data_IF_916274447572
#
_entry.id   IF_916274447572
#
_cell.length_a   1.000
_cell.length_b   1.000
_cell.length_c   1.000
_cell.angle_alpha   90.00
_cell.angle_beta   90.00
_cell.angle_gamma   90.00
#
_symmetry.space_group_name_H-M   'P 1'
#
loop_
_entity.id
_entity.type
_entity.pdbx_description
1 polymer ?
#
# COMPACT_ATOMS: atom_id res chain seq x y z
N UNK A 1 2.35 30.12 -9.53
CA UNK A 1 3.22 30.02 -10.28
C UNK A 1 2.92 30.84 -11.65
N UNK A 2 3.82 31.66 -12.57
CA UNK A 2 4.08 32.32 -13.95
C UNK A 2 5.38 31.75 -14.78
N UNK A 3 5.31 31.57 -15.72
CA UNK A 3 6.32 31.39 -16.74
C UNK A 3 6.36 32.02 -17.63
N UNK A 4 7.55 32.86 -18.24
CA UNK A 4 7.41 33.68 -18.73
C UNK A 4 8.45 33.04 -20.02
N UNK A 5 7.80 33.22 -21.68
CA UNK A 5 8.14 32.19 -22.30
C UNK A 5 8.45 33.55 -23.81
N UNK A 6 9.82 33.25 -23.99
CA UNK A 6 10.05 34.33 -25.20
C UNK A 6 10.77 33.48 -26.27
N UNK A 7 9.49 33.47 -27.70
CA UNK A 7 10.25 32.68 -28.66
C UNK A 7 10.72 30.99 -28.39
N UNK A 8 9.43 30.60 -27.92
CA UNK A 8 9.33 29.44 -27.48
C UNK A 8 10.39 28.75 -26.07
N UNK A 9 11.17 29.27 -25.49
CA UNK A 9 12.05 29.70 -24.82
C UNK A 9 11.57 30.02 -23.18
N UNK A 10 11.96 29.52 -21.90
CA UNK A 10 11.23 29.68 -20.62
C UNK A 10 12.64 30.87 -20.43
N UNK A 11 12.15 32.14 -20.80
CA UNK A 11 13.15 32.85 -19.53
C UNK A 11 12.90 33.50 -18.36
N UNK A 12 11.67 33.65 -17.80
CA UNK A 12 11.59 33.68 -16.40
C UNK A 12 10.52 32.52 -15.76
N UNK A 13 10.94 32.45 -14.75
CA UNK A 13 10.21 31.20 -13.60
C UNK A 13 10.08 32.26 -12.22
N UNK A 14 8.78 32.88 -12.46
CA UNK A 14 7.98 33.50 -10.75
C UNK A 14 7.34 32.58 -9.88
N UNK A 15 7.42 31.87 -8.99
CA UNK A 15 6.95 31.15 -8.01
C UNK A 15 6.03 31.92 -6.62
N UNK A 16 7.16 33.26 -6.51
CA UNK A 16 6.83 33.75 -5.42
C UNK A 16 5.43 34.54 -5.32
N UNK A 17 5.01 34.86 -4.41
CA UNK A 17 3.83 35.61 -4.32
C UNK A 17 3.73 37.15 -4.81
N UNK A 18 3.02 37.92 -5.73
CA UNK A 18 3.53 39.41 -5.70
C UNK A 18 2.76 39.86 -7.06
N UNK A 19 3.34 41.33 -7.09
CA UNK A 19 3.12 42.11 -8.04
C UNK A 19 4.33 42.46 -9.23
N UNK A 20 4.00 41.76 -10.37
CA UNK A 20 5.68 41.81 -10.86
C UNK A 20 5.44 42.79 -12.17
N UNK A 21 6.73 43.32 -12.47
CA UNK A 21 6.95 44.44 -13.78
C UNK A 21 7.83 43.78 -14.41
N UNK A 22 7.47 43.37 -15.89
CA UNK A 22 8.38 42.70 -16.78
C UNK A 22 8.58 43.67 -17.57
N UNK A 23 10.45 44.01 -17.66
CA UNK A 23 10.77 45.08 -18.32
C UNK A 23 11.45 43.91 -19.48
N UNK A 24 10.99 44.02 -20.86
CA UNK A 24 12.11 43.07 -21.64
C UNK A 24 13.23 43.75 -22.24
N UNK A 25 13.68 44.80 -21.60
CA UNK A 25 14.99 45.41 -21.87
C UNK A 25 16.02 45.05 -20.97
N UNK A 26 15.68 44.37 -20.10
CA UNK A 26 17.10 43.82 -19.68
C UNK A 26 16.91 42.47 -19.98
N UNK A 27 18.46 41.71 -19.65
CA UNK A 27 18.57 40.57 -20.14
C UNK A 27 17.62 39.34 -18.80
N UNK A 28 17.05 38.38 -19.39
CA UNK A 28 16.85 37.34 -18.34
C UNK A 28 17.31 37.24 -16.68
N UNK A 29 16.76 37.61 -15.82
CA UNK A 29 17.26 38.05 -13.99
C UNK A 29 16.68 35.98 -13.84
N UNK A 30 17.40 34.93 -13.76
CA UNK A 30 17.11 33.98 -13.31
C UNK A 30 16.50 34.04 -12.00
N UNK A 31 15.40 34.22 -11.38
CA UNK A 31 14.95 34.32 -10.09
C UNK A 31 14.71 32.87 -9.37
N UNK A 32 15.92 32.23 -8.91
CA UNK A 32 16.22 30.93 -7.99
C UNK A 32 15.37 30.92 -6.88
N UNK A 33 14.04 31.08 -6.62
CA UNK A 33 13.42 30.31 -5.10
C UNK A 33 13.87 29.44 -4.82
N UNK A 34 13.67 28.24 -4.05
CA UNK A 34 14.11 27.15 -3.38
C UNK A 34 13.44 26.16 -4.32
N UNK A 35 12.73 26.15 -5.78
CA UNK A 35 12.61 26.05 -6.69
C UNK A 35 13.84 25.36 -7.57
N UNK A 36 14.86 26.43 -7.26
CA UNK A 36 16.26 26.36 -7.96
C UNK A 36 17.44 25.08 -8.39
N UNK A 37 17.28 24.12 -7.36
CA UNK A 37 18.45 22.81 -7.29
C UNK A 37 17.94 22.60 -8.95
N UNK A 38 16.81 22.18 -8.76
CA UNK A 38 16.08 21.02 -10.08
C UNK A 38 15.77 21.59 -11.23
N UNK A 39 15.82 23.02 -11.50
CA UNK A 39 15.01 24.01 -12.55
C UNK A 39 16.59 24.60 -13.20
N UNK A 40 17.42 24.75 -11.92
CA UNK A 40 19.00 25.16 -13.02
C UNK A 40 19.35 24.10 -13.67
N UNK A 41 19.33 22.60 -13.36
CA UNK A 41 19.80 21.84 -14.34
C UNK A 41 19.09 21.70 -15.97
N UNK A 42 17.75 22.21 -15.40
CA UNK A 42 17.08 21.97 -16.92
C UNK A 42 17.34 23.07 -17.40
N UNK A 43 17.63 24.17 -17.14
CA UNK A 43 17.64 25.50 -17.97
C UNK A 43 19.25 25.19 -18.64
N UNK A 44 20.02 24.65 -17.87
CA UNK A 44 21.59 24.73 -18.57
C UNK A 44 21.81 23.73 -19.64
N UNK A 45 20.45 22.52 -19.89
CA UNK A 45 20.43 21.96 -21.08
C UNK A 45 19.51 22.00 -21.97
N UNK A 46 18.70 23.37 -21.88
CA UNK A 46 17.78 24.50 -22.52
C UNK A 46 18.66 25.37 -23.49
N UNK A 47 19.31 25.89 -22.88
CA UNK A 47 20.46 27.51 -23.17
C UNK A 47 21.13 26.88 -24.43
N UNK A 48 21.91 25.73 -24.88
CA UNK A 48 23.30 24.96 -25.30
C UNK A 48 22.42 24.90 -26.52
N UNK A 49 21.27 24.84 -26.98
CA UNK A 49 20.87 24.47 -27.97
C UNK A 49 19.92 25.40 -29.35
N UNK A 50 19.72 26.70 -28.77
CA UNK A 50 19.00 27.40 -29.69
C UNK A 50 19.91 29.31 -29.78
N UNK A 51 20.69 29.40 -31.17
CA UNK A 51 21.26 30.71 -30.98
C UNK A 51 20.53 31.19 -32.61
N UNK A 52 19.24 32.15 -32.89
CA UNK A 52 18.98 32.58 -33.58
C UNK A 52 19.57 33.70 -34.23
N UNK A 53 20.09 34.12 -34.91
CA UNK A 53 20.13 35.41 -35.65
C UNK A 53 18.97 36.15 -36.37
N UNK A 54 18.45 37.25 -36.09
CA UNK A 54 17.70 37.94 -36.52
C UNK A 54 16.03 38.75 -36.06
N UNK A 55 16.69 39.98 -36.13
CA UNK A 55 15.37 40.57 -35.33
C UNK A 55 13.99 40.11 -35.72
N UNK A 56 13.36 39.33 -35.64
CA UNK A 56 11.91 38.84 -35.55
C UNK A 56 11.30 39.44 -34.42
N UNK A 57 9.74 39.91 -35.28
CA UNK A 57 8.92 40.31 -33.08
C UNK A 57 8.89 39.48 -32.40
N UNK A 58 9.62 39.35 -30.99
CA UNK A 58 9.61 38.59 -30.31
C UNK A 58 8.20 38.09 -30.04
N UNK A 59 8.38 36.85 -29.70
CA UNK A 59 6.64 36.36 -29.68
C UNK A 59 6.93 36.13 -27.85
N UNK A 60 6.32 36.58 -27.04
CA UNK A 60 6.44 36.72 -25.68
C UNK A 60 4.85 36.12 -25.25
N UNK A 61 4.83 35.05 -24.47
CA UNK A 61 3.82 34.62 -23.81
C UNK A 61 4.10 34.09 -22.16
N UNK A 62 2.74 34.55 -21.45
CA UNK A 62 2.82 34.62 -19.86
C UNK A 62 2.02 33.22 -20.17
N UNK A 63 2.59 32.17 -18.91
CA UNK A 63 1.83 31.12 -18.90
C UNK A 63 1.55 31.04 -17.21
N UNK A 64 0.46 30.96 -16.51
CA UNK A 64 -0.18 30.81 -15.09
C UNK A 64 -0.32 29.38 -14.38
N UNK A 65 0.03 28.85 -13.51
CA UNK A 65 0.53 27.56 -13.08
C UNK A 65 -0.75 27.83 -11.84
N UNK A 66 -1.55 27.32 -11.51
CA UNK A 66 -2.35 26.75 -10.16
C UNK A 66 -1.23 25.49 -10.04
N UNK A 67 -0.77 26.14 -8.79
CA UNK A 67 0.40 25.25 -8.08
C UNK A 67 -0.45 24.82 -6.65
N UNK A 68 -1.66 25.18 -6.56
CA UNK A 68 -2.14 25.04 -5.49
C UNK A 68 -2.56 23.24 -5.27
N UNK A 69 -3.36 22.56 -4.29
CA UNK A 69 -3.47 21.26 -4.30
C UNK A 69 -5.04 21.36 -5.36
N UNK A 70 -5.26 20.48 -6.35
CA UNK A 70 -6.65 20.01 -7.03
C UNK A 70 -6.90 19.19 -6.24
N UNK A 71 -8.07 19.63 -5.41
CA UNK A 71 -8.82 18.33 -4.73
C UNK A 71 -10.19 17.91 -5.76
N UNK A 72 -11.17 16.84 -5.11
CA UNK A 72 -12.15 16.25 -5.91
C UNK A 72 -12.03 15.32 -7.15
N UNK A 73 -10.60 14.75 -7.23
CA UNK A 73 -10.48 13.68 -7.71
C UNK A 73 -10.61 12.53 -7.58
N UNK A 74 -11.90 12.10 -7.93
CA UNK A 74 -12.65 10.85 -8.33
C UNK A 74 -12.22 9.92 -8.58
N UNK A 75 -11.60 8.66 -8.16
CA UNK A 75 -11.36 7.18 -8.57
C UNK A 75 -12.28 6.30 -8.10
N UNK A 76 -12.39 5.44 -8.86
CA UNK A 76 -12.47 3.68 -8.39
C UNK A 76 -12.32 2.78 -9.21
N UNK A 77 -11.85 1.24 -8.70
CA UNK A 77 -11.67 0.57 -9.35
C UNK A 77 -12.57 -0.02 -10.18
N UNK A 78 -13.05 0.05 -11.51
CA UNK A 78 -14.15 -1.29 -11.73
C UNK A 78 -13.94 -2.57 -12.15
N UNK A 79 -12.64 -3.31 -12.18
CA UNK A 79 -12.43 -4.29 -11.60
C UNK A 79 -11.63 -4.48 -10.29
N UNK A 80 -11.92 -5.65 -9.30
CA UNK A 80 -11.28 -6.07 -8.56
C UNK A 80 -9.97 -5.68 -8.79
N UNK A 81 -8.96 -5.04 -7.59
CA UNK A 81 -7.60 -5.40 -7.52
C UNK A 81 -7.36 -6.24 -6.93
N UNK A 82 -5.72 -6.76 -6.88
CA UNK A 82 -5.33 -8.14 -5.98
C UNK A 82 -4.74 -7.27 -4.91
N UNK A 83 -5.32 -7.94 -3.40
CA UNK A 83 -4.87 -7.56 -2.11
C UNK A 83 -4.30 -8.78 -1.66
N UNK A 84 -3.07 -9.49 -1.25
CA UNK A 84 -2.91 -9.97 -0.32
C UNK A 84 -3.03 -10.21 0.68
N UNK A 85 -3.74 -11.18 1.63
CA UNK A 85 -3.86 -10.90 2.98
C UNK A 85 -3.20 -12.08 3.74
N UNK A 86 -2.28 -11.75 5.14
CA UNK A 86 -1.66 -12.28 5.44
C UNK A 86 -2.01 -12.13 7.13
N UNK A 87 -2.39 -13.60 7.79
CA UNK A 87 -2.37 -13.65 8.73
C UNK A 87 -1.38 -15.09 9.44
N UNK A 88 -0.69 -14.74 9.65
CA UNK A 88 0.50 -15.32 10.59
C UNK A 88 -0.15 -16.48 11.78
N UNK A 89 -0.70 -15.71 12.39
CA UNK A 89 -1.82 -16.44 13.71
C UNK A 89 -2.30 -17.68 13.42
N UNK A 90 -3.29 -17.42 12.27
CA UNK A 90 -4.47 -18.22 11.90
C UNK A 90 -3.37 -19.37 10.24
N UNK A 91 -2.20 -18.92 10.27
CA UNK A 91 -1.52 -19.56 9.23
C UNK A 91 -2.06 -19.17 7.58
N UNK A 92 -3.00 -17.74 7.58
CA UNK A 92 -3.34 -17.83 5.81
C UNK A 92 -2.61 -17.03 5.11
N UNK A 93 -2.39 -17.20 4.24
CA UNK A 93 -2.02 -16.12 2.90
C UNK A 93 -1.74 -16.57 1.70
N UNK A 94 -3.35 -15.97 1.22
CA UNK A 94 -4.06 -15.95 0.01
C UNK A 94 -4.31 -14.14 -0.39
N UNK A 95 -4.34 -13.98 -1.91
CA UNK A 95 -4.95 -13.11 -2.51
C UNK A 95 -6.00 -13.35 -3.12
N UNK A 96 -6.66 -11.82 -2.19
CA UNK A 96 -8.08 -11.45 -2.74
C UNK A 96 -8.34 -10.49 -3.42
N UNK A 97 -9.90 -10.71 -3.98
CA UNK A 97 -9.90 -9.27 -4.70
C UNK A 97 -10.43 -8.23 -4.02
N UNK A 98 -10.16 -6.86 -3.93
CA UNK A 98 -10.64 -6.02 -3.31
C UNK A 98 -10.99 -4.89 -4.59
N UNK A 99 -12.44 -4.23 -4.26
CA UNK A 99 -12.54 -3.16 -4.83
C UNK A 99 -12.85 -1.91 -3.69
N UNK A 100 -12.19 -0.51 -4.65
CA UNK A 100 -12.47 0.46 -3.53
C UNK A 100 -12.68 1.75 -4.51
N UNK A 101 -13.21 2.47 -3.74
CA UNK A 101 -13.49 4.32 -4.58
C UNK A 101 -13.08 4.79 -3.60
N UNK A 102 -12.82 6.57 -4.02
CA UNK A 102 -12.48 7.43 -3.29
C UNK A 102 -12.34 8.54 -3.60
N UNK A 103 -11.88 9.72 -3.40
CA UNK A 103 -10.99 10.82 -4.20
C UNK A 103 -9.53 10.87 -3.51
N UNK A 104 -8.89 11.45 -4.30
CA UNK A 104 -7.35 11.73 -4.65
C UNK A 104 -7.24 13.82 -4.37
N UNK A 105 -6.16 13.95 -4.14
CA UNK A 105 -5.40 15.34 -4.62
C UNK A 105 -4.25 15.33 -5.01
N UNK A 106 -3.87 15.75 -6.01
CA UNK A 106 -2.62 16.33 -6.25
C UNK A 106 -2.23 17.71 -6.75
N UNK A 107 -1.12 18.20 -6.91
CA UNK A 107 -0.70 19.38 -7.51
C UNK A 107 0.49 19.54 -8.52
N UNK A 108 0.78 20.30 -9.11
CA UNK A 108 1.98 20.93 -9.91
C UNK A 108 3.28 20.93 -9.13
N UNK A 109 3.67 20.23 -8.89
CA UNK A 109 5.06 20.65 -8.02
C UNK A 109 6.36 20.88 -8.91
N UNK A 110 6.53 20.77 -10.04
CA UNK A 110 7.39 21.71 -11.34
C UNK A 110 6.41 21.99 -12.19
N UNK A 111 6.31 23.34 -12.19
CA UNK A 111 5.68 23.99 -13.47
C UNK A 111 6.30 24.01 -14.50
N UNK A 112 7.89 23.69 -14.74
CA UNK A 112 8.03 23.57 -15.57
C UNK A 112 8.05 22.85 -16.65
N UNK A 113 8.50 21.29 -15.93
CA UNK A 113 8.39 20.12 -16.25
C UNK A 113 7.13 19.78 -16.88
N UNK A 114 5.87 20.46 -16.16
CA UNK A 114 4.24 20.55 -16.60
C UNK A 114 4.17 21.57 -18.35
N UNK A 115 4.69 22.33 -18.39
CA UNK A 115 4.80 23.22 -19.07
C UNK A 115 5.67 22.37 -20.49
N UNK A 116 6.83 21.70 -20.26
CA UNK A 116 7.67 21.48 -21.31
C UNK A 116 6.93 20.06 -22.07
N UNK A 117 6.65 19.16 -20.92
CA UNK A 117 6.32 18.09 -21.46
C UNK A 117 4.21 17.40 -21.44
N UNK A 118 3.79 18.80 -21.11
CA UNK A 118 2.32 18.49 -21.14
C UNK A 118 1.33 19.49 -21.56
N UNK A 119 1.86 20.99 -21.55
CA UNK A 119 1.12 21.95 -22.05
C UNK A 119 1.74 23.08 -22.72
N UNK A 120 2.83 22.69 -23.57
CA UNK A 120 3.84 23.68 -23.80
C UNK A 120 3.07 24.09 -25.52
N UNK A 121 1.90 23.96 -25.69
CA UNK A 121 1.51 24.41 -27.06
C UNK A 121 0.22 24.87 -26.87
N UNK A 122 -0.37 25.05 -25.49
CA UNK A 122 -1.66 25.79 -25.40
C UNK A 122 -1.43 27.03 -25.60
N UNK A 123 -2.82 27.75 -26.40
CA UNK A 123 -2.82 28.75 -26.66
C UNK A 123 -3.54 29.95 -25.87
N UNK A 124 -4.53 29.18 -24.90
CA UNK A 124 -5.35 30.14 -24.34
C UNK A 124 -5.13 29.07 -22.88
N UNK A 125 -6.31 28.03 -22.65
CA UNK A 125 -6.12 27.30 -20.80
C UNK A 125 -6.15 26.08 -21.39
N UNK A 126 -5.38 25.26 -20.53
CA UNK A 126 -5.00 23.72 -20.13
C UNK A 126 -6.22 23.65 -19.05
N UNK A 127 -6.97 22.80 -19.20
CA UNK A 127 -8.51 22.22 -18.17
C UNK A 127 -7.67 20.77 -17.87
N UNK A 128 -8.10 21.11 -16.56
CA UNK A 128 -7.72 19.60 -15.90
C UNK A 128 -8.33 18.46 -16.56
N UNK A 129 -9.76 18.41 -17.12
CA UNK A 129 -10.58 17.86 -18.31
C UNK A 129 -9.47 16.62 -18.68
N UNK A 130 -8.48 17.87 -19.20
CA UNK A 130 -7.71 17.19 -20.63
C UNK A 130 -6.67 15.90 -19.66
N UNK A 131 -6.86 15.81 -19.09
CA UNK A 131 -5.79 15.39 -18.13
C UNK A 131 -6.19 14.06 -17.47
N UNK A 132 -7.44 14.37 -16.91
CA UNK A 132 -8.04 13.46 -15.89
C UNK A 132 -8.09 12.41 -15.80
N UNK A 133 -8.67 11.61 -17.48
CA UNK A 133 -8.81 10.40 -17.54
C UNK A 133 -7.44 9.31 -17.77
N UNK A 134 -6.46 10.42 -18.39
CA UNK A 134 -4.77 9.50 -18.07
C UNK A 134 -4.56 9.82 -16.59
N UNK A 135 -4.11 10.33 -15.98
CA UNK A 135 -4.55 10.36 -14.41
C UNK A 135 -4.84 9.45 -13.75
N UNK A 136 -6.16 9.11 -14.14
CA UNK A 136 -7.24 8.19 -13.39
C UNK A 136 -6.91 6.95 -14.14
N UNK A 137 -6.59 6.35 -14.79
CA UNK A 137 -5.96 5.20 -15.75
C UNK A 137 -4.48 4.94 -14.90
N UNK A 138 -3.22 5.69 -15.09
CA UNK A 138 -2.08 5.71 -14.62
C UNK A 138 -2.56 5.31 -12.64
N UNK A 139 -3.17 5.99 -12.22
CA UNK A 139 -3.53 5.93 -10.34
C UNK A 139 -4.17 4.48 -10.44
N UNK A 140 -4.76 3.99 -11.51
CA UNK A 140 -5.37 2.77 -11.16
C UNK A 140 -4.50 1.50 -11.79
N UNK A 141 -3.32 1.64 -12.22
CA UNK A 141 -2.48 1.05 -12.75
C UNK A 141 -1.32 0.66 -11.56
N UNK A 142 -1.35 2.01 -10.72
CA UNK A 142 -0.46 1.83 -9.82
C UNK A 142 -1.20 1.52 -8.17
N UNK A 143 -2.30 1.18 -8.07
CA UNK A 143 -3.09 0.99 -6.93
C UNK A 143 -2.70 -0.34 -6.67
N UNK A 144 -2.17 -1.26 -7.76
CA UNK A 144 -2.09 -2.84 -7.22
C UNK A 144 -0.33 -2.81 -6.48
N UNK A 145 0.41 -2.40 -7.13
CA UNK A 145 1.83 -2.90 -6.28
C UNK A 145 1.76 -1.99 -5.33
N UNK A 146 0.97 -0.73 -5.25
CA UNK A 146 0.99 0.52 -3.89
C UNK A 146 0.13 -0.90 -3.16
N UNK A 147 -1.01 -1.38 -3.34
CA UNK A 147 -1.58 -2.42 -2.30
C UNK A 147 -0.47 -3.33 -1.91
N UNK A 148 0.16 -3.93 -2.74
CA UNK A 148 0.84 -5.09 -2.18
C UNK A 148 1.87 -4.42 -1.57
N UNK A 149 2.25 -3.40 -1.28
CA UNK A 149 3.79 -2.74 -0.53
C UNK A 149 2.89 -3.00 0.85
N UNK A 150 1.47 -2.04 0.84
CA UNK A 150 0.79 -2.04 2.17
C UNK A 150 0.25 -2.99 3.13
N UNK A 151 -0.23 -3.96 2.09
CA UNK A 151 -0.14 -6.07 2.96
C UNK A 151 0.84 -6.04 3.09
N UNK A 152 2.49 -6.14 2.75
CA UNK A 152 3.28 -6.56 2.98
C UNK A 152 3.93 -5.88 4.33
N UNK A 153 3.69 -4.78 5.05
CA UNK A 153 3.18 -3.96 6.14
C UNK A 153 2.54 -4.55 7.10
N UNK A 154 1.52 -5.49 6.38
CA UNK A 154 0.79 -6.11 7.63
C UNK A 154 -0.61 -5.67 7.64
N UNK A 155 -0.79 -4.76 6.93
CA UNK A 155 -2.19 -3.70 7.04
C UNK A 155 -3.15 -4.57 6.70
N UNK A 156 -4.05 -5.08 7.16
CA UNK A 156 -5.71 -5.61 6.46
C UNK A 156 -6.36 -4.60 5.32
N UNK A 157 -6.62 -5.26 4.33
CA UNK A 157 -7.67 -4.69 3.60
C UNK A 157 -8.43 -3.04 4.33
N UNK A 158 -9.52 -3.92 5.42
CA UNK A 158 -10.34 -3.39 6.27
C UNK A 158 -10.01 -2.42 6.71
N UNK A 159 -8.57 -2.10 7.04
CA UNK A 159 -7.77 -0.76 7.70
C UNK A 159 -7.25 -0.06 6.53
N UNK A 160 -7.43 -0.04 5.14
CA UNK A 160 -7.03 0.77 4.01
C UNK A 160 -7.34 2.19 4.60
N UNK A 161 -8.78 2.51 4.43
CA UNK A 161 -9.34 4.15 5.01
C UNK A 161 -8.69 4.65 6.17
N UNK A 162 -7.70 3.86 6.99
CA UNK A 162 -7.08 4.42 8.02
C UNK A 162 -5.57 4.96 7.83
N UNK A 163 -5.16 4.64 6.75
CA UNK A 163 -3.71 4.13 6.27
C UNK A 163 -3.66 4.96 4.88
N UNK A 164 -4.15 6.21 4.43
CA UNK A 164 -4.43 6.74 3.65
C UNK A 164 -3.18 7.90 3.19
N UNK A 165 -2.34 7.99 4.28
CA UNK A 165 -0.94 8.42 4.00
C UNK A 165 -0.04 7.62 3.30
N UNK A 166 0.23 6.29 3.81
CA UNK A 166 1.15 5.57 3.65
C UNK A 166 0.62 5.04 2.07
N UNK A 167 -0.72 5.03 1.66
CA UNK A 167 -1.15 4.74 0.53
C UNK A 167 -0.17 5.68 -0.33
N UNK A 168 -0.96 6.87 -0.20
CA UNK A 168 -0.05 8.10 -1.12
C UNK A 168 1.06 8.30 -1.04
N UNK A 169 2.17 7.44 -0.33
CA UNK A 169 3.35 7.38 -0.12
C UNK A 169 3.77 6.15 -0.92
N UNK A 170 3.15 5.58 -1.37
CA UNK A 170 3.42 3.99 -2.35
C UNK A 170 2.91 4.26 -3.10
N UNK A 171 1.99 5.28 -3.55
CA UNK A 171 1.43 5.50 -5.14
C UNK A 171 2.26 6.95 -5.67
N UNK A 172 2.55 7.95 -4.49
CA UNK A 172 3.81 8.71 -5.26
C UNK A 172 4.79 7.62 -5.56
N UNK A 173 5.65 6.91 -5.23
CA UNK A 173 6.86 6.22 -5.05
C UNK A 173 6.85 5.21 -6.68
N UNK A 174 5.53 4.45 -6.58
CA UNK A 174 5.04 3.78 -8.05
C UNK A 174 4.91 5.01 -9.34
N UNK A 175 4.66 5.97 -9.53
CA UNK A 175 4.06 7.03 -9.94
C UNK A 175 5.48 8.26 -10.11
N UNK A 176 6.58 7.92 -9.70
CA UNK A 176 7.49 9.05 -9.20
C UNK A 176 8.04 9.17 -11.08
N UNK A 177 8.55 8.03 -11.94
CA UNK A 177 9.22 8.14 -13.44
C UNK A 177 7.99 8.95 -14.34
N UNK A 178 6.80 9.03 -13.44
CA UNK A 178 5.55 9.30 -15.02
C UNK A 178 5.05 10.26 -14.32
N UNK A 179 4.91 10.76 -13.17
CA UNK A 179 3.97 11.87 -12.96
C UNK A 179 5.56 13.40 -11.99
N UNK A 180 6.17 12.63 -11.20
CA UNK A 180 7.29 13.36 -10.90
C UNK A 180 7.84 13.90 -11.57
N UNK A 181 8.75 13.09 -12.51
CA UNK A 181 10.20 13.26 -12.90
C UNK A 181 9.71 14.03 -14.17
N UNK A 182 8.99 13.05 -15.06
CA UNK A 182 7.91 13.56 -16.08
C UNK A 182 7.33 14.50 -16.45
N UNK A 183 6.19 14.84 -15.61
CA UNK A 183 5.13 15.93 -15.75
C UNK A 183 5.24 16.75 -14.65
N UNK A 184 6.24 16.53 -13.46
CA UNK A 184 6.16 17.71 -12.32
C UNK A 184 4.81 17.61 -11.38
N UNK A 185 3.95 16.44 -11.69
CA UNK A 185 2.90 16.03 -10.79
C UNK A 185 3.10 15.10 -9.64
N UNK A 186 2.20 15.57 -8.40
CA UNK A 186 2.83 14.78 -7.02
C UNK A 186 1.37 14.53 -6.58
N UNK A 187 1.12 13.47 -5.71
CA UNK A 187 -0.31 13.08 -5.27
C UNK A 187 0.25 13.96 -3.72
N UNK A 188 -1.10 14.69 -3.02
CA UNK A 188 -1.14 14.99 -1.90
C UNK A 188 -1.69 14.80 -0.75
N UNK A 189 -2.61 14.00 -1.25
CA UNK A 189 -3.69 12.90 -0.36
C UNK A 189 -4.41 12.00 -1.24
N UNK A 190 -4.36 11.02 -0.82
CA UNK A 190 -5.49 10.18 -1.57
C UNK A 190 -5.99 9.54 -0.20
N UNK A 191 -7.70 9.43 -0.46
CA UNK A 191 -8.57 8.79 0.70
C UNK A 191 -9.29 7.80 -0.31
N UNK A 192 -9.46 6.49 0.44
CA UNK A 192 -10.41 5.21 0.44
C UNK A 192 -12.02 5.62 1.25
N UNK A 193 -12.89 5.80 0.38
CA UNK A 193 -14.00 6.25 1.09
C UNK A 193 -14.85 4.51 1.30
N UNK A 194 -14.56 3.62 0.31
CA UNK A 194 -14.82 2.46 0.83
C UNK A 194 -14.28 1.48 0.09
N UNK A 195 -13.54 0.26 0.58
CA UNK A 195 -13.53 -1.05 0.51
C UNK A 195 -13.85 -1.99 0.65
N UNK A 196 -13.88 -3.00 -0.26
CA UNK A 196 -14.60 -4.28 -0.31
C UNK A 196 -14.07 -4.97 -0.74
N UNK A 197 -13.84 -6.54 -0.54
CA UNK A 197 -13.63 -7.80 -0.85
C UNK A 197 -14.71 -8.35 -2.08
N UNK A 198 -14.69 -9.13 -2.90
CA UNK A 198 -15.41 -9.77 -3.35
C UNK A 198 -16.36 -10.93 -2.12
N UNK A 199 -17.70 -10.96 -2.19
CA UNK A 199 -17.99 -12.19 -0.76
C UNK A 199 -17.73 -13.13 -0.89
N UNK A 200 -17.12 -13.86 -2.32
CA UNK A 200 -16.90 -15.37 -1.99
C UNK A 200 -15.62 -15.22 -1.50
N UNK A 201 -14.79 -14.19 -1.58
CA UNK A 201 -13.12 -13.77 -0.50
C UNK A 201 -13.20 -13.60 0.25
N UNK A 202 -14.68 -12.75 0.85
CA UNK A 202 -14.76 -12.35 2.22
C UNK A 202 -15.41 -13.57 3.30
N UNK A 203 -16.31 -14.53 2.30
CA UNK A 203 -16.50 -15.88 3.13
C UNK A 203 -15.48 -16.98 3.23
N UNK A 204 -14.34 -17.26 2.51
CA UNK A 204 -13.10 -17.89 2.54
C UNK A 204 -12.16 -17.55 3.29
N UNK A 205 -11.68 -16.09 3.84
CA UNK A 205 -11.40 -15.31 4.98
C UNK A 205 -12.26 -16.01 6.05
N UNK A 206 -13.75 -15.83 6.40
CA UNK A 206 -14.36 -16.42 7.94
C UNK A 206 -13.75 -17.56 7.66
N UNK A 207 -14.13 -18.38 6.96
CA UNK A 207 -13.72 -19.95 6.75
C UNK A 207 -12.45 -20.64 7.01
N UNK A 208 -11.43 -19.57 6.78
CA UNK A 208 -10.06 -20.15 6.90
C UNK A 208 -9.86 -19.40 8.54
N UNK A 209 -10.65 -18.35 9.02
CA UNK A 209 -10.73 -18.15 10.55
C UNK A 209 -11.12 -18.79 11.14
N UNK A 210 -12.29 -19.42 10.43
CA UNK A 210 -13.11 -20.41 11.68
C UNK A 210 -11.84 -21.70 12.02
N UNK A 211 -11.55 -22.44 10.86
CA UNK A 211 -10.67 -23.55 10.62
C UNK A 211 -9.27 -23.46 11.29
N UNK A 212 -8.97 -22.23 11.42
CA UNK A 212 -7.78 -21.73 12.41
C UNK A 212 -7.82 -21.89 14.01
N UNK A 213 -9.16 -21.24 14.02
CA UNK A 213 -9.61 -21.63 16.03
C UNK A 213 -9.86 -22.57 15.63
N UNK A 214 -10.42 -23.73 15.18
CA UNK A 214 -10.69 -25.05 15.45
C UNK A 214 -9.34 -25.72 15.49
N UNK A 215 -8.23 -25.36 14.97
CA UNK A 215 -7.02 -26.26 15.54
C UNK A 215 -6.30 -25.94 16.46
N UNK A 216 -6.64 -25.19 17.63
CA UNK A 216 -6.40 -24.79 18.76
C UNK A 216 -7.75 -26.22 19.35
N UNK A 217 -6.91 -27.42 20.28
CA UNK A 217 -7.84 -28.86 20.74
C UNK A 217 -8.73 -28.03 21.84
N UNK A 218 -8.57 -26.75 22.64
CA UNK A 218 -9.14 -26.35 23.99
C UNK A 218 -10.40 -25.56 22.83
N UNK A 219 -10.38 -24.73 21.95
CA UNK A 219 -11.37 -23.90 21.39
C UNK A 219 -12.36 -24.94 20.78
N UNK A 220 -11.78 -25.90 19.93
CA UNK A 220 -12.50 -26.93 19.29
C UNK A 220 -13.73 -27.82 20.09
N UNK A 221 -12.88 -27.88 21.41
CA UNK A 221 -13.81 -28.39 22.51
C UNK A 221 -14.39 -27.92 23.23
N UNK A 222 -14.35 -26.66 22.95
CA UNK A 222 -15.49 -25.31 23.49
C UNK A 222 -15.84 -25.23 22.45
N UNK A 223 -16.20 -25.37 21.41
CA UNK A 223 -16.88 -25.35 20.09
C UNK A 223 -18.34 -26.36 19.78
N UNK A 224 -17.39 -27.64 20.07
CA UNK A 224 -18.23 -28.67 20.34
C UNK A 224 -19.48 -28.94 21.15
N UNK A 225 -19.11 -28.17 22.71
CA UNK A 225 -19.78 -28.76 23.62
C UNK A 225 -20.76 -27.62 23.65
N UNK A 226 -20.68 -26.13 22.96
CA UNK A 226 -21.58 -25.38 22.47
C UNK A 226 -22.59 -25.93 21.44
N UNK A 227 -22.04 -26.32 20.68
CA UNK A 227 -23.58 -27.22 19.72
C UNK A 227 -23.72 -28.60 20.26
N UNK A 228 -23.21 -29.23 20.88
CA UNK A 228 -23.85 -30.35 21.56
C UNK A 228 -24.85 -29.33 22.91
N UNK A 229 -25.17 -28.18 23.51
CA UNK A 229 -26.10 -28.05 23.84
C UNK A 229 -26.99 -27.04 23.38
N UNK A 230 -26.45 -26.94 21.94
CA UNK A 230 -27.74 -25.86 20.86
C UNK A 230 -28.66 -27.09 20.65
N UNK A 231 -27.90 -28.34 20.11
CA UNK A 231 -28.89 -29.72 19.38
C UNK A 231 -29.63 -29.74 20.64
N UNK A 232 -29.23 -29.75 22.09
CA UNK A 232 -30.22 -30.47 23.03
C UNK A 232 -30.93 -29.16 23.57
N UNK A 233 -30.59 -28.30 23.56
CA UNK A 233 -32.16 -27.17 23.51
C UNK A 233 -32.76 -27.45 22.50
N UNK A 234 -32.19 -27.68 20.62
CA UNK A 234 -33.28 -27.91 19.64
C UNK A 234 -34.15 -29.06 19.96
N UNK A 235 -33.61 -30.12 20.42
CA UNK A 235 -34.70 -31.59 20.59
C UNK A 235 -35.65 -31.11 22.00
N UNK A 236 -34.96 -30.78 22.71
CA UNK A 236 -35.84 -29.88 24.14
C UNK A 236 -37.51 -29.15 23.60
N UNK A 237 -36.91 -28.53 22.48
CA UNK A 237 -38.33 -27.59 21.65
C UNK A 237 -39.25 -28.30 21.11
N UNK A 238 -38.87 -29.49 20.33
CA UNK A 238 -39.28 -30.56 20.09
C UNK A 238 -41.02 -31.64 20.64
N UNK A 239 -41.64 -31.56 20.78
CA UNK A 239 -42.22 -32.48 21.30
C UNK A 239 -41.92 -33.87 21.04
N UNK A 240 -41.67 -34.45 20.07
CA UNK A 240 -41.50 -35.55 19.87
C UNK A 240 -39.93 -36.45 19.94
N UNK A 241 -39.05 -34.80 19.57
CA UNK A 241 -37.62 -34.83 19.68
C UNK A 241 -36.55 -35.56 20.61
N UNK A 242 -36.86 -35.26 22.05
CA UNK A 242 -36.46 -35.59 23.02
C UNK A 242 -35.79 -36.74 23.67
N UNK A 243 -36.44 -37.61 23.17
CA UNK A 243 -36.26 -39.22 23.38
C UNK A 243 -35.69 -39.85 22.22
N UNK A 244 -35.77 -39.23 21.18
CA UNK A 244 -34.42 -39.79 19.92
C UNK A 244 -33.57 -39.16 20.27
N UNK A 245 -33.22 -37.74 20.45
CA UNK A 245 -31.70 -36.99 20.89
C UNK A 245 -31.27 -37.35 21.88
N UNK A 246 -31.65 -38.21 22.57
CA UNK A 246 -31.11 -39.14 23.84
C UNK A 246 -30.15 -40.06 23.83
N UNK A 247 -31.40 -40.84 22.97
CA UNK A 247 -30.62 -42.25 22.34
C UNK A 247 -29.45 -42.55 21.00
N UNK A 248 -29.51 -40.76 20.52
CA UNK A 248 -28.79 -40.74 19.29
C UNK A 248 -27.16 -40.53 19.95
N UNK A 249 -27.84 -39.65 21.34
CA UNK A 249 -25.98 -39.39 21.76
C UNK A 249 -25.73 -40.32 22.07
N UNK A 250 -26.01 -41.10 22.89
CA UNK A 250 -25.58 -42.51 23.85
C UNK A 250 -25.41 -43.12 23.04
N UNK A 251 -25.18 -43.56 21.73
CA UNK A 251 -24.83 -44.44 20.31
C UNK A 251 -23.72 -43.28 20.16
N UNK A 252 -23.32 -42.26 19.88
CA UNK A 252 -22.23 -41.47 19.19
C UNK A 252 -20.96 -41.99 20.19
N UNK A 253 -21.07 -41.26 21.70
CA UNK A 253 -20.29 -41.79 22.47
C UNK A 253 -19.95 -43.19 22.93
N UNK A 254 -20.64 -44.12 22.05
CA UNK A 254 -20.19 -45.52 22.32
C UNK A 254 -19.54 -46.06 21.01
N UNK A 255 -19.94 -45.58 20.04
CA UNK A 255 -18.86 -45.28 18.42
C UNK A 255 -17.29 -44.88 18.48
N UNK A 256 -16.88 -44.48 19.28
CA UNK A 256 -15.73 -43.98 19.70
C UNK A 256 -15.22 -42.49 18.57
N UNK A 257 -16.37 -41.73 18.83
CA UNK A 257 -16.00 -40.47 18.55
C UNK A 257 -15.12 -39.63 19.80
N UNK A 258 -14.51 -38.97 19.23
CA UNK A 258 -13.56 -38.11 20.62
C UNK A 258 -14.27 -37.41 21.29
N UNK A 259 -13.79 -37.54 22.49
CA UNK A 259 -14.66 -36.75 23.40
C UNK A 259 -13.94 -35.25 23.87
N UNK A 260 -14.87 -34.89 23.93
CA UNK A 260 -14.50 -33.02 24.54
C UNK A 260 -13.27 -32.99 25.47
N UNK A 261 -13.67 -33.96 26.60
CA UNK A 261 -12.43 -34.30 27.35
C UNK A 261 -10.98 -34.57 27.05
N UNK A 262 -11.18 -35.33 25.81
CA UNK A 262 -9.85 -35.79 25.15
C UNK A 262 -9.43 -34.56 24.97
N UNK A 263 -10.12 -33.65 23.20
CA UNK A 263 -9.45 -32.36 23.09
C UNK A 263 -9.35 -31.36 24.63
N UNK A 264 -9.91 -31.79 25.38
CA UNK A 264 -9.56 -30.50 26.69
C UNK A 264 -7.94 -30.97 26.92
N UNK A 265 -7.71 -32.08 27.03
CA UNK A 265 -6.34 -32.84 27.49
C UNK A 265 -5.57 -32.55 26.90
N UNK A 266 -5.78 -32.68 25.87
CA UNK A 266 -4.54 -32.46 24.22
C UNK A 266 -4.31 -30.66 24.71
N UNK A 267 -5.19 -30.07 24.46
CA UNK A 267 -4.81 -28.55 24.81
C UNK A 267 -4.38 -28.74 25.75
N UNK A 268 -4.79 -28.94 26.99
CA UNK A 268 -3.78 -28.30 28.50
C UNK A 268 -2.76 -29.11 28.05
N UNK A 269 -2.01 -30.27 27.41
CA UNK A 269 -0.66 -30.44 27.28
C UNK A 269 0.48 -29.88 26.52
N UNK A 270 -0.80 -29.03 25.13
CA UNK A 270 -0.10 -28.47 24.33
C UNK A 270 0.35 -26.97 24.85
N UNK A 271 -0.23 -26.75 26.13
CA UNK A 271 0.05 -24.97 26.71
C UNK A 271 1.03 -25.55 27.13
N UNK A 272 1.54 -27.02 28.12
CA UNK A 272 2.38 -27.48 28.75
C UNK A 272 3.77 -27.24 27.97
N UNK A 273 3.71 -27.63 26.99
CA UNK A 273 4.81 -27.88 26.05
C UNK A 273 5.23 -26.31 25.64
N UNK A 274 4.32 -25.78 25.39
CA UNK A 274 4.87 -24.30 24.81
C UNK A 274 5.64 -23.26 26.05
N UNK A 275 5.51 -23.76 27.22
CA UNK A 275 5.29 -22.64 28.74
C UNK A 275 7.05 -23.57 28.46
N UNK A 276 7.54 -24.41 28.79
CA UNK A 276 8.35 -25.24 28.75
C UNK A 276 9.53 -24.26 28.48
N UNK A 277 10.71 -23.84 28.95
CA UNK A 277 11.69 -23.36 28.13
C UNK A 277 12.80 -23.95 27.63
N UNK A 278 13.13 -24.06 26.59
CA UNK A 278 14.42 -24.88 25.83
C UNK A 278 15.59 -24.65 27.13
N UNK A 279 15.46 -25.86 27.94
CA UNK A 279 17.17 -26.16 28.25
C UNK A 279 18.53 -26.48 27.53
N UNK A 280 18.91 -25.35 27.57
CA UNK A 280 20.25 -25.72 27.09
C UNK A 280 21.25 -26.70 26.56
N UNK A 281 21.37 -26.96 25.80
CA UNK A 281 22.33 -28.35 25.86
C UNK A 281 23.81 -27.81 26.07
N UNK A 282 24.71 -27.44 26.66
CA UNK A 282 25.98 -27.38 27.15
C UNK A 282 26.41 -28.49 26.33
N UNK A 283 27.53 -27.60 25.62
CA UNK A 283 28.48 -28.81 24.57
C UNK A 283 29.36 -29.15 25.59
N UNK A 284 29.66 -30.76 25.38
CA UNK A 284 30.43 -31.75 26.34
C UNK A 284 31.61 -31.14 26.32
N UNK A 285 32.74 -30.74 27.60
CA UNK A 285 33.73 -30.55 27.03
C UNK A 285 34.96 -32.23 26.82
N UNK A 286 35.04 -32.24 26.01
CA UNK A 286 36.54 -33.18 25.61
C UNK A 286 37.71 -32.90 26.27
N UNK A 287 38.34 -33.21 27.25
CA UNK A 287 39.52 -33.45 27.89
C UNK A 287 40.11 -34.17 26.75
N UNK A 288 41.10 -33.62 26.28
CA UNK A 288 42.81 -34.28 25.96
C UNK A 288 43.62 -33.81 26.81
N UNK A 289 44.08 -35.04 27.66
CA UNK A 289 45.39 -34.85 27.69
C UNK A 289 46.10 -35.37 26.92
N UNK A 290 47.34 -34.76 26.63
CA UNK A 290 48.22 -35.43 25.80
C UNK A 290 49.83 -34.76 26.07
N UNK A 291 50.67 -35.62 27.17
CA UNK A 291 51.75 -35.55 27.26
C UNK A 291 53.08 -34.93 26.11
N UNK A 292 54.06 -34.30 26.43
CA UNK A 292 55.07 -34.36 25.52
C UNK A 292 56.05 -35.48 25.42
N UNK A 293 57.16 -35.24 24.87
CA UNK A 293 57.86 -34.47 24.89
C UNK A 293 58.91 -34.13 24.01
N UNK A 294 59.80 -32.76 24.55
CA UNK A 294 61.35 -33.19 23.96
C UNK A 294 61.95 -33.10 22.98
N UNK A 295 62.72 -32.35 21.99
CA UNK A 295 63.73 -32.61 21.49
C UNK A 295 63.38 -31.64 20.08
N UNK A 296 64.72 -30.12 20.17
CA UNK A 296 66.00 -30.24 19.70
C UNK A 296 66.31 -29.56 18.42
N UNK A 297 67.15 -28.35 18.05
CA UNK A 297 68.05 -28.31 17.26
C UNK A 297 67.56 -27.39 15.87
N UNK A 298 68.11 -26.25 15.66
CA UNK A 298 68.91 -25.74 14.79
C UNK A 298 68.44 -25.34 13.09
N UNK A 299 68.90 -24.35 13.30
CA UNK A 299 68.80 -23.84 11.84
C UNK A 299 67.97 -22.43 11.72
#
# INVERSE_FOLDING_TARGET
>A
CMLIVEQGKVVEVCAEPGEYTYDASTEPSIFAGNLGASIGQVFQNIGKRFTFGGEAPKDQRIYYFNTKELTGNKYGTPSPVPFRVVDQRAGIDIDIGIRCFGEYSYHIANPLLFYTNVCGNVTEAYTRDTLDSQLKSELLTALQPAFARISGMGIRYSALPGHTQEIAAALNEELSAQWRDRRGLEIVAFGVSSVKADEADEQMIKDLQRSAVMRDPSMAAATLVGAQAEALKGAASNENGAMMGFMGLGMAQQAGGMNAQDLFRMGAQQQQAKAQPAQGLLPAQQGQNLHGPAGGHQG
#
